data_IF_453835757038
#
_entry.id   IF_453835757038
#
_cell.length_a   1.000
_cell.length_b   1.000
_cell.length_c   1.000
_cell.angle_alpha   90.00
_cell.angle_beta   90.00
_cell.angle_gamma   90.00
#
_symmetry.space_group_name_H-M   'P 1'
#
loop_
_entity.id
_entity.type
_entity.pdbx_description
1 polymer ?
#
# COMPACT_ATOMS: atom_id res chain seq x y z
N UNK A 1 -7.06 -33.32 -2.62
CA UNK A 1 -5.80 -32.05 -3.29
C UNK A 1 -5.95 -31.01 -2.11
N UNK A 2 -5.21 -30.63 -1.40
CA UNK A 2 -5.48 -29.67 -0.82
C UNK A 2 -5.69 -28.41 -1.52
N UNK A 3 -6.87 -27.08 -1.17
CA UNK A 3 -6.56 -26.40 -2.04
C UNK A 3 -5.37 -25.25 -2.26
N UNK A 4 -4.36 -24.91 -3.38
CA UNK A 4 -3.36 -24.20 -3.87
C UNK A 4 -3.86 -22.92 -3.86
N UNK A 5 -4.46 -22.07 -2.71
CA UNK A 5 -4.39 -20.68 -2.92
C UNK A 5 -3.20 -20.36 -3.17
N UNK A 6 -3.20 -19.09 -4.16
CA UNK A 6 -2.36 -17.78 -3.77
C UNK A 6 -1.76 -17.35 -2.78
N UNK A 7 -0.65 -16.76 -2.45
CA UNK A 7 -0.03 -16.02 -1.36
C UNK A 7 -1.32 -14.80 -0.66
N UNK A 8 -1.52 -14.08 -1.96
CA UNK A 8 -2.56 -13.90 -2.05
C UNK A 8 -3.81 -13.96 -1.59
N UNK A 9 -4.95 -14.88 -2.09
CA UNK A 9 -5.51 -15.51 -1.76
C UNK A 9 -5.85 -16.23 0.18
N UNK A 10 -4.79 -16.23 0.45
CA UNK A 10 -4.44 -16.76 1.89
C UNK A 10 -4.62 -15.63 2.79
N UNK A 11 -4.23 -14.20 2.13
CA UNK A 11 -4.27 -12.92 2.57
C UNK A 11 -5.12 -12.29 3.05
N UNK A 12 -6.40 -12.90 1.31
CA UNK A 12 -7.58 -11.86 1.23
C UNK A 12 -8.47 -11.38 2.26
N UNK A 13 -8.52 -11.98 3.91
CA UNK A 13 -8.04 -12.04 5.08
C UNK A 13 -8.38 -10.07 5.61
N UNK A 14 -7.05 -9.75 4.48
CA UNK A 14 -6.78 -8.54 4.83
C UNK A 14 -7.10 -7.24 3.91
N UNK A 15 -8.02 -7.68 2.91
CA UNK A 15 -8.10 -6.92 1.40
C UNK A 15 -9.73 -6.29 2.05
N UNK A 16 -10.11 -5.02 1.61
CA UNK A 16 -11.02 -4.19 1.70
C UNK A 16 -11.98 -4.74 0.97
N UNK A 17 -12.40 -5.70 0.44
CA UNK A 17 -13.59 -5.86 -0.98
C UNK A 17 -14.91 -6.86 -0.31
N UNK A 18 -14.37 -7.01 1.61
CA UNK A 18 -14.92 -7.68 1.86
C UNK A 18 -17.40 -6.78 2.38
N UNK A 19 -17.44 -8.09 2.27
CA UNK A 19 -19.17 -7.77 2.43
C UNK A 19 -19.30 -7.20 3.58
N UNK A 20 -20.30 -6.05 4.08
CA UNK A 20 -20.48 -6.22 5.37
C UNK A 20 -20.82 -4.20 5.93
N UNK A 21 -20.77 -3.84 7.22
CA UNK A 21 -21.05 -2.62 7.16
C UNK A 21 -20.20 -2.09 6.75
N UNK A 22 -20.25 -0.51 6.05
CA UNK A 22 -19.65 0.39 5.33
C UNK A 22 -19.42 -0.02 4.38
N UNK A 23 -19.82 -0.99 3.73
CA UNK A 23 -19.22 -1.34 2.27
C UNK A 23 -18.49 -0.09 1.02
N UNK A 24 -20.29 0.76 1.12
CA UNK A 24 -20.04 1.38 -0.06
C UNK A 24 -19.37 2.93 0.55
N UNK A 25 -18.81 3.18 1.56
CA UNK A 25 -18.04 4.15 2.48
C UNK A 25 -16.47 3.60 1.62
N UNK A 26 -16.23 1.82 2.06
CA UNK A 26 -15.23 1.44 1.73
C UNK A 26 -14.70 0.95 0.14
N UNK A 27 -15.85 1.06 -0.83
CA UNK A 27 -15.75 1.05 -1.97
C UNK A 27 -15.31 2.78 -2.67
N UNK A 28 -15.96 3.57 -2.30
CA UNK A 28 -15.91 4.83 -2.42
C UNK A 28 -14.59 5.04 -2.16
N UNK A 29 -13.73 4.89 -0.80
CA UNK A 29 -11.89 4.95 -0.38
C UNK A 29 -11.21 4.08 -1.75
N UNK A 30 -11.57 2.94 -1.39
CA UNK A 30 -10.95 2.28 -2.94
C UNK A 30 -10.68 2.60 -3.82
N UNK A 31 -11.74 3.50 -4.64
CA UNK A 31 -12.17 3.81 -5.64
C UNK A 31 -11.08 5.15 -5.63
N UNK A 32 -11.06 6.07 -4.65
CA UNK A 32 -10.28 7.60 -4.87
C UNK A 32 -8.93 6.91 -4.50
N UNK A 33 -8.50 6.03 -3.92
CA UNK A 33 -7.25 5.55 -3.65
C UNK A 33 -6.79 4.91 -5.29
N UNK A 34 -7.40 3.89 -5.90
CA UNK A 34 -7.22 3.60 -7.55
C UNK A 34 -7.33 4.88 -8.40
N UNK A 35 -8.26 5.58 -8.40
CA UNK A 35 -8.15 6.87 -9.14
C UNK A 35 -6.40 7.28 -8.95
N UNK A 36 -5.61 7.14 -7.73
CA UNK A 36 -4.19 8.23 -7.77
C UNK A 36 -3.40 7.43 -7.86
N UNK A 37 -3.74 5.99 -8.63
CA UNK A 37 -2.47 4.75 -8.96
C UNK A 37 -2.33 3.91 -7.86
N UNK A 38 -3.02 4.10 -6.69
CA UNK A 38 -2.64 3.05 -6.11
C UNK A 38 -3.03 1.88 -6.69
N UNK A 39 -1.92 0.58 -6.05
CA UNK A 39 -2.22 -0.91 -6.00
C UNK A 39 -3.38 -1.61 -5.43
N UNK A 40 -3.96 -1.91 -6.74
CA UNK A 40 -5.25 -2.78 -5.83
C UNK A 40 -4.98 -3.93 -4.76
N UNK A 41 -4.15 -4.83 -5.60
CA UNK A 41 -3.42 -6.06 -4.65
C UNK A 41 -2.94 -5.90 -3.61
N UNK A 42 -2.21 -4.64 -3.42
CA UNK A 42 -1.34 -4.59 -2.18
C UNK A 42 -2.78 -3.60 -0.53
N UNK A 43 -4.01 -3.33 -1.44
CA UNK A 43 -4.98 -2.69 -0.69
C UNK A 43 -5.16 -3.91 0.96
N UNK A 44 -4.90 -3.28 1.86
CA UNK A 44 -5.31 -3.94 3.45
C UNK A 44 -6.08 -2.68 4.48
N UNK A 45 -7.10 -3.69 5.03
CA UNK A 45 -8.03 -2.80 5.84
C UNK A 45 -7.39 -3.09 7.20
N UNK A 46 -7.46 -2.08 7.38
CA UNK A 46 -6.37 -2.02 9.05
C UNK A 46 -7.08 -1.48 10.16
N UNK A 47 -7.78 -2.33 11.64
CA UNK A 47 -7.82 -1.66 12.67
C UNK A 47 -7.48 -1.08 13.45
N UNK A 48 -7.57 -0.04 13.98
CA UNK A 48 -6.77 0.89 15.07
C UNK A 48 -7.48 0.20 16.32
N UNK A 49 -5.89 -0.18 17.18
CA UNK A 49 -6.31 -0.81 18.92
C UNK A 49 -5.72 -0.09 19.47
N UNK A 50 -6.95 0.79 20.76
CA UNK A 50 -6.69 1.27 21.90
C UNK A 50 -5.54 1.19 22.55
N UNK A 51 -5.19 -0.06 22.78
CA UNK A 51 -4.08 -0.75 23.07
C UNK A 51 -2.47 -0.76 22.51
N UNK A 52 -2.94 -1.28 21.37
CA UNK A 52 -1.45 -1.46 20.58
C UNK A 52 -0.86 -0.29 19.94
N UNK A 53 -2.09 0.79 19.53
CA UNK A 53 -2.23 1.68 18.13
C UNK A 53 -1.88 3.13 18.97
N UNK A 54 -2.18 3.34 20.61
CA UNK A 54 -2.77 4.96 20.96
C UNK A 54 -1.06 5.00 21.26
N UNK A 55 -0.52 6.24 21.21
CA UNK A 55 0.05 7.27 22.41
C UNK A 55 -0.81 7.70 23.82
N UNK A 56 0.06 8.25 24.45
CA UNK A 56 -0.20 8.65 25.83
C UNK A 56 -1.53 10.14 25.91
N UNK A 57 -1.17 10.68 24.43
CA UNK A 57 -1.46 11.74 23.94
C UNK A 57 -3.11 11.51 23.31
N UNK A 58 -3.36 10.07 22.90
CA UNK A 58 -4.59 9.43 22.45
C UNK A 58 -4.47 9.74 20.72
N UNK A 59 -3.27 9.91 20.32
CA UNK A 59 -2.77 9.63 18.62
C UNK A 59 -2.39 8.48 18.12
N UNK A 60 -2.92 8.18 17.31
CA UNK A 60 -1.99 6.67 16.63
C UNK A 60 -0.82 7.33 16.23
N UNK A 61 0.18 6.00 17.35
CA UNK A 61 1.48 6.32 17.22
C UNK A 61 2.25 5.82 15.97
N UNK A 62 2.87 6.87 15.30
CA UNK A 62 4.15 6.49 14.25
C UNK A 62 4.26 5.10 13.96
N UNK A 63 4.78 4.46 15.14
CA UNK A 63 5.23 3.01 14.80
C UNK A 63 3.96 1.76 14.50
N UNK A 64 2.65 2.63 14.44
CA UNK A 64 1.89 2.29 14.54
C UNK A 64 1.20 2.16 13.11
N UNK A 65 1.29 3.40 12.36
CA UNK A 65 1.69 3.77 10.73
C UNK A 65 2.93 2.85 10.25
N UNK A 66 3.70 2.56 10.60
CA UNK A 66 4.84 1.69 9.59
C UNK A 66 3.93 0.09 9.99
N UNK A 67 3.68 -0.28 11.16
CA UNK A 67 3.08 -1.81 10.95
C UNK A 67 1.72 -1.53 9.93
N UNK A 68 1.23 -0.71 9.75
CA UNK A 68 0.02 -0.87 8.52
C UNK A 68 0.50 -0.69 7.33
N UNK A 69 1.65 0.08 6.99
CA UNK A 69 2.26 0.01 5.67
C UNK A 69 2.98 -1.38 5.36
N UNK A 70 3.76 -2.08 6.37
CA UNK A 70 4.56 -3.58 6.50
C UNK A 70 3.31 -4.50 6.30
N UNK A 71 1.60 -4.66 6.20
CA UNK A 71 0.91 -5.31 6.02
C UNK A 71 1.05 -5.61 4.30
N UNK A 72 0.34 -3.73 4.06
CA UNK A 72 0.26 -3.51 2.72
C UNK A 72 1.87 -4.08 2.02
N UNK A 73 2.42 -4.14 2.18
CA UNK A 73 4.32 -3.86 1.85
C UNK A 73 3.79 -6.05 1.54
N UNK A 74 3.91 -6.49 2.50
CA UNK A 74 3.60 -8.07 2.61
C UNK A 74 2.85 -8.33 1.38
N UNK A 75 1.79 -7.58 1.26
CA UNK A 75 0.57 -8.03 0.07
C UNK A 75 1.05 -7.27 -1.46
N UNK A 76 1.86 -6.28 -1.63
CA UNK A 76 3.09 -6.07 -2.63
C UNK A 76 3.36 -7.01 -3.05
N UNK A 77 4.28 -7.67 -2.09
CA UNK A 77 5.20 -8.93 -2.16
C UNK A 77 4.56 -10.41 -2.72
N UNK A 78 3.25 -10.88 -1.64
CA UNK A 78 2.43 -11.55 -2.58
C UNK A 78 2.12 -11.24 -3.91
N UNK A 79 1.76 -9.88 -4.45
CA UNK A 79 1.02 -10.33 -5.67
C UNK A 79 2.65 -10.52 -6.72
N UNK A 80 3.89 -11.08 -6.51
CA UNK A 80 4.46 -10.91 -7.31
C UNK A 80 4.91 -12.54 -7.82
N UNK A 81 4.30 -13.66 -6.44
CA UNK A 81 4.77 -15.33 -7.15
C UNK A 81 4.31 -15.40 -8.50
N UNK A 82 3.54 -14.73 -9.47
CA UNK A 82 3.31 -15.33 -10.81
C UNK A 82 4.44 -14.92 -11.09
N UNK A 83 5.52 -14.12 -11.26
CA UNK A 83 6.59 -13.90 -11.52
C UNK A 83 7.51 -14.38 -11.37
N UNK A 84 7.90 -14.43 -10.04
CA UNK A 84 8.60 -15.58 -9.49
C UNK A 84 8.76 -17.20 -9.49
N UNK A 85 7.29 -17.60 -9.39
CA UNK A 85 7.28 -18.62 -9.59
C UNK A 85 8.17 -19.69 -8.76
N UNK A 86 8.96 -20.47 -8.85
CA UNK A 86 9.43 -21.02 -7.93
C UNK A 86 11.20 -20.76 -6.95
N UNK A 87 10.74 -19.74 -6.91
CA UNK A 87 11.67 -18.73 -6.45
C UNK A 87 11.07 -17.84 -5.45
N UNK A 88 9.74 -17.75 -5.44
CA UNK A 88 8.84 -16.88 -4.35
C UNK A 88 8.76 -17.23 -3.07
N UNK A 89 9.01 -18.41 -2.60
CA UNK A 89 9.26 -19.23 -1.30
C UNK A 89 10.65 -18.22 -0.75
N UNK A 90 12.04 -18.73 -2.00
CA UNK A 90 13.39 -18.37 -1.39
C UNK A 90 13.05 -16.44 -1.31
N UNK A 91 12.52 -16.10 -2.19
CA UNK A 91 12.12 -14.47 -2.26
C UNK A 91 11.96 -14.09 -0.72
N UNK A 92 10.54 -14.47 0.23
CA UNK A 92 9.85 -14.14 0.98
C UNK A 92 10.19 -14.81 2.01
N UNK A 93 11.37 -15.44 2.24
CA UNK A 93 12.39 -15.98 3.32
C UNK A 93 13.28 -15.39 3.67
N UNK A 94 13.90 -14.62 2.34
CA UNK A 94 15.26 -13.92 2.79
C UNK A 94 16.64 -15.10 2.44
N UNK A 95 15.78 -16.05 1.66
CA UNK A 95 17.11 -16.87 1.42
C UNK A 95 17.56 -16.69 -0.05
N UNK A 96 17.48 -16.12 -0.30
CA UNK A 96 17.35 -15.86 -2.00
C UNK A 96 17.55 -14.33 -2.55
N UNK A 97 17.31 -13.56 -3.39
CA UNK A 97 17.18 -12.19 -3.56
C UNK A 97 15.80 -12.01 -3.34
N UNK A 98 15.91 -10.63 -2.64
CA UNK A 98 14.69 -10.40 -1.99
C UNK A 98 14.49 -8.57 -1.75
N UNK A 99 13.51 -7.87 -1.41
CA UNK A 99 13.51 -6.88 -1.13
C UNK A 99 14.07 -6.15 -0.05
N UNK A 100 14.21 -5.07 0.18
CA UNK A 100 15.33 -4.51 1.54
C UNK A 100 14.81 -3.19 1.66
N UNK A 101 13.94 -2.86 2.46
CA UNK A 101 13.61 -1.24 2.38
C UNK A 101 15.32 -0.28 3.14
N UNK A 102 15.79 0.23 2.30
CA UNK A 102 16.83 0.94 2.72
C UNK A 102 17.05 2.68 3.63
N UNK A 103 15.60 3.19 3.26
CA UNK A 103 15.22 4.72 3.46
C UNK A 103 13.85 5.06 3.58
N UNK A 104 13.43 5.16 4.28
CA UNK A 104 11.63 6.17 4.55
C UNK A 104 11.50 7.20 5.26
N UNK A 105 10.52 7.86 4.50
CA UNK A 105 10.49 9.09 4.87
C UNK A 105 8.84 8.93 5.11
N UNK A 106 7.98 8.95 6.68
CA UNK A 106 7.05 9.42 7.07
C UNK A 106 6.65 10.64 6.48
N UNK A 107 5.39 11.05 5.98
CA UNK A 107 4.56 12.16 6.57
C UNK A 107 3.44 12.22 7.68
N UNK A 108 3.11 12.47 8.38
CA UNK A 108 1.55 12.71 9.23
C UNK A 108 1.18 13.65 8.74
N UNK A 109 -0.12 13.72 8.00
CA UNK A 109 -1.07 14.71 7.43
C UNK A 109 -2.19 14.97 8.25
N UNK A 110 -2.70 14.42 8.60
CA UNK A 110 -3.14 14.40 10.18
C UNK A 110 -3.83 13.08 10.77
N UNK A 111 -3.92 13.87 12.38
CA UNK A 111 -3.95 12.98 13.33
C UNK A 111 -5.32 12.52 13.76
N UNK A 112 -5.00 10.39 13.34
CA UNK A 112 -5.63 9.72 13.84
C UNK A 112 -5.84 9.43 15.70
N UNK A 113 -7.06 9.20 15.66
CA UNK A 113 -7.27 8.95 17.15
C UNK A 113 -7.93 7.65 17.32
N UNK A 114 -8.29 6.59 18.57
CA UNK A 114 -9.05 5.76 18.59
C UNK A 114 -10.12 6.42 20.02
N UNK A 115 -11.03 5.94 20.13
CA UNK A 115 -11.57 5.71 18.95
C UNK A 115 -12.18 6.89 17.78
N UNK A 116 -11.64 7.40 17.11
CA UNK A 116 -12.69 8.60 16.28
C UNK A 116 -14.16 8.59 16.20
N UNK A 117 -14.34 8.87 17.93
CA UNK A 117 -15.77 9.70 18.18
C UNK A 117 -16.21 10.91 18.03
N UNK A 118 -17.10 11.08 17.37
CA UNK A 118 -18.36 11.81 17.43
C UNK A 118 -19.36 10.90 18.37
N UNK A 119 -19.49 11.78 19.59
CA UNK A 119 -20.29 10.81 20.46
C UNK A 119 -21.49 10.95 19.81
N UNK A 120 -22.32 11.11 18.58
CA UNK A 120 -23.83 11.42 18.39
C UNK A 120 -23.74 9.95 17.13
N UNK A 121 -22.88 8.57 17.12
CA UNK A 121 -22.92 7.53 16.16
C UNK A 121 -22.38 5.99 17.06
N UNK A 122 -23.37 5.62 17.70
CA UNK A 122 -22.94 4.63 18.56
C UNK A 122 -22.46 3.33 17.65
N UNK A 123 -22.24 3.29 16.68
CA UNK A 123 -21.34 2.32 15.82
C UNK A 123 -20.35 2.01 15.75
N UNK A 124 -19.89 1.25 16.57
CA UNK A 124 -18.19 0.82 17.04
C UNK A 124 -17.16 0.24 16.04
N UNK A 125 -17.72 0.96 14.33
CA UNK A 125 -17.04 -0.08 13.74
C UNK A 125 -16.52 0.71 12.27
N UNK A 126 -17.07 2.14 12.53
CA UNK A 126 -16.38 3.13 11.58
C UNK A 126 -14.84 3.37 11.28
N UNK A 127 -14.19 2.58 12.13
CA UNK A 127 -12.95 2.61 12.53
C UNK A 127 -11.81 1.84 12.04
N UNK A 128 -11.80 1.76 10.38
CA UNK A 128 -10.60 1.35 9.79
C UNK A 128 -9.55 2.38 8.76
N UNK A 129 -8.26 2.31 8.79
CA UNK A 129 -7.76 2.91 8.03
C UNK A 129 -7.49 1.64 6.69
N UNK A 130 -7.92 2.04 5.38
CA UNK A 130 -7.53 1.51 4.37
C UNK A 130 -5.58 1.87 3.91
N UNK A 131 -4.89 0.81 3.58
CA UNK A 131 -3.22 1.12 3.35
C UNK A 131 -2.96 0.48 2.07
N UNK A 132 -2.24 1.03 1.31
CA UNK A 132 -1.88 0.69 -0.14
C UNK A 132 -0.53 1.31 -0.53
N UNK A 133 0.10 0.83 -1.27
CA UNK A 133 1.38 0.97 -2.21
C UNK A 133 0.68 2.18 -3.37
N UNK A 134 1.65 2.80 -4.16
CA UNK A 134 1.86 3.14 -5.51
C UNK A 134 3.12 3.10 -5.66
N UNK A 135 3.67 2.65 -7.05
CA UNK A 135 4.93 2.50 -7.40
C UNK A 135 5.43 3.87 -7.97
N UNK A 136 5.95 4.54 -7.77
CA UNK A 136 6.51 5.72 -8.33
C UNK A 136 7.21 5.62 -9.28
N UNK A 137 8.48 4.71 -9.24
CA UNK A 137 9.66 4.71 -10.17
C UNK A 137 10.48 3.13 -9.93
N UNK A 138 11.00 2.89 -11.39
CA UNK A 138 11.75 1.64 -11.35
C UNK A 138 13.20 2.07 -12.33
N UNK A 139 13.93 1.35 -11.13
CA UNK A 139 15.23 1.20 -11.41
C UNK A 139 15.72 -0.83 -11.89
N UNK A 140 16.90 -0.49 -12.38
CA UNK A 140 17.30 -1.99 -12.42
C UNK A 140 17.70 -2.73 -11.23
N UNK A 141 17.85 -1.99 -10.11
CA UNK A 141 18.33 -2.35 -8.57
C UNK A 141 17.24 -2.10 -7.39
N UNK A 142 16.52 -1.03 -8.29
CA UNK A 142 15.57 -0.77 -6.93
C UNK A 142 14.35 -0.14 -7.46
N UNK A 143 13.25 0.07 -6.57
CA UNK A 143 11.49 0.88 -7.10
C UNK A 143 11.28 1.63 -5.81
N UNK A 144 11.07 2.81 -6.08
CA UNK A 144 10.05 3.88 -5.24
C UNK A 144 8.83 3.54 -5.32
N UNK A 145 8.64 3.87 -3.64
CA UNK A 145 7.28 3.31 -3.87
C UNK A 145 6.30 4.44 -3.24
N UNK A 146 5.38 4.90 -2.70
CA UNK A 146 4.90 5.21 -1.96
C UNK A 146 3.51 4.75 -0.96
N UNK A 147 3.79 4.65 0.59
CA UNK A 147 2.81 3.96 0.88
C UNK A 147 1.63 5.04 1.53
N UNK A 148 0.30 4.94 0.92
CA UNK A 148 -0.93 5.41 1.32
C UNK A 148 -1.54 4.93 2.76
N UNK A 149 -1.63 5.57 4.16
CA UNK A 149 -2.82 5.75 4.88
C UNK A 149 -4.15 6.41 4.37
N UNK A 150 -5.39 5.89 4.20
CA UNK A 150 -6.24 7.04 4.18
C UNK A 150 -7.23 6.67 5.25
N UNK A 151 -7.91 6.95 6.45
CA UNK A 151 -8.84 7.56 6.77
C UNK A 151 -10.56 7.24 6.54
N UNK A 152 -10.87 5.99 6.52
CA UNK A 152 -12.36 6.11 6.12
C UNK A 152 -13.13 6.99 6.94
N UNK A 153 -12.89 7.37 8.10
CA UNK A 153 -14.02 8.12 8.56
C UNK A 153 -14.03 9.65 8.39
N UNK A 154 -12.14 9.95 8.43
CA UNK A 154 -12.41 11.39 7.83
C UNK A 154 -12.68 11.38 6.08
N UNK A 155 -12.53 10.40 5.10
CA UNK A 155 -12.65 10.70 3.85
C UNK A 155 -11.21 11.37 3.45
N UNK A 156 -10.22 10.93 3.93
CA UNK A 156 -9.26 11.71 3.54
C UNK A 156 -7.86 10.33 3.50
N UNK A 157 -6.95 10.93 2.81
CA UNK A 157 -5.13 10.61 3.07
C UNK A 157 -4.97 11.11 4.32
N UNK A 158 -4.22 10.43 5.46
CA UNK A 158 -4.19 10.69 6.89
C UNK A 158 -2.47 10.48 7.02
N UNK A 159 -1.25 9.49 6.00
CA UNK A 159 -0.48 9.73 6.14
C UNK A 159 0.02 8.84 5.06
N UNK A 160 1.22 8.97 4.50
CA UNK A 160 2.41 8.92 3.23
C UNK A 160 3.61 8.45 3.84
N UNK A 161 3.96 7.57 3.29
CA UNK A 161 5.49 6.78 3.27
C UNK A 161 6.42 6.63 2.39
N UNK A 162 7.09 7.55 1.62
CA UNK A 162 7.96 7.49 0.74
C UNK A 162 9.14 6.48 0.85
N UNK A 163 9.10 5.42 0.05
CA UNK A 163 10.52 4.79 0.18
C UNK A 163 11.14 4.25 -0.89
N UNK A 164 12.47 4.08 -0.93
CA UNK A 164 13.62 3.22 -1.58
C UNK A 164 13.34 1.68 -1.47
N UNK A 165 13.08 0.96 -2.09
CA UNK A 165 13.30 -0.89 -1.87
C UNK A 165 14.42 -1.22 -2.84
N UNK A 166 15.67 -1.79 -2.79
CA UNK A 166 16.19 -2.40 -3.06
C UNK A 166 16.42 -3.50 -3.53
N UNK A 167 16.86 -4.63 -4.13
CA UNK A 167 16.95 -6.06 -4.24
C UNK A 167 18.10 -6.32 -3.57
N UNK A 168 18.46 -7.46 -2.99
CA UNK A 168 19.61 -7.55 -2.27
C UNK A 168 19.64 -9.06 -2.29
N UNK A 169 20.69 -9.82 -2.67
CA UNK A 169 21.05 -11.21 -2.20
C UNK A 169 21.14 -11.43 -0.78
N UNK A 170 20.27 -11.94 -0.29
CA UNK A 170 20.75 -11.84 1.16
C UNK A 170 21.60 -13.28 1.75
N UNK A 171 21.73 -14.44 0.94
CA UNK A 171 22.92 -15.04 0.74
C UNK A 171 24.09 -14.56 0.77
N UNK A 172 24.49 -14.24 -0.90
CA UNK A 172 25.28 -13.34 -1.13
C UNK A 172 26.34 -12.34 -0.52
N UNK A 173 25.33 -11.57 0.07
CA UNK A 173 25.33 -10.54 0.40
C UNK A 173 25.64 -9.39 -0.18
N UNK A 174 25.21 -9.09 -1.35
CA UNK A 174 25.11 -7.86 -2.18
C UNK A 174 24.15 -7.51 -2.76
N UNK A 175 24.27 -5.97 -3.30
CA UNK A 175 22.92 -5.45 -3.97
C UNK A 175 22.59 -6.11 -5.57
N UNK A 176 21.46 -6.03 -5.99
CA UNK A 176 21.14 -6.85 -7.37
C UNK A 176 20.80 -6.47 -8.28
N UNK A 177 20.57 -5.84 -9.60
CA UNK A 177 20.28 -5.52 -10.47
C UNK A 177 19.32 -6.62 -10.86
N UNK A 178 18.02 -6.69 -10.76
CA UNK A 178 16.92 -7.68 -11.65
C UNK A 178 17.01 -7.55 -13.02
N UNK A 179 17.08 -6.64 -13.71
CA UNK A 179 17.50 -6.86 -15.22
C UNK A 179 18.79 -7.57 -15.49
N UNK A 180 19.64 -7.49 -15.07
CA UNK A 180 20.93 -8.19 -15.31
C UNK A 180 21.11 -9.99 -14.73
N UNK A 181 20.33 -9.98 -13.49
CA UNK A 181 20.77 -11.15 -12.75
C UNK A 181 18.98 -12.04 -13.87
N UNK A 182 18.52 -11.76 -14.79
CA UNK A 182 17.71 -12.49 -15.63
C UNK A 182 16.34 -13.21 -15.29
N UNK A 183 15.98 -14.04 -15.79
CA UNK A 183 15.33 -15.22 -15.70
C UNK A 183 13.64 -14.42 -15.17
N UNK A 184 13.11 -14.97 -13.72
CA UNK A 184 12.13 -14.78 -13.16
C UNK A 184 12.58 -13.42 -12.55
N UNK A 185 13.52 -12.76 -12.01
CA UNK A 185 14.07 -11.49 -11.83
C UNK A 185 13.99 -10.34 -12.74
N UNK A 186 14.02 -10.39 -14.33
CA UNK A 186 13.65 -9.97 -15.60
C UNK A 186 12.24 -9.83 -15.52
N UNK A 187 11.48 -10.69 -15.38
CA UNK A 187 10.13 -10.79 -15.72
C UNK A 187 9.29 -10.00 -14.34
N UNK A 188 9.68 -10.02 -13.44
CA UNK A 188 9.54 -9.12 -11.87
C UNK A 188 10.22 -7.53 -11.92
N UNK A 189 10.80 -7.49 -12.78
CA UNK A 189 11.87 -5.88 -13.45
C UNK A 189 10.58 -5.41 -14.39
N UNK A 190 9.79 -6.20 -15.36
CA UNK A 190 9.12 -5.95 -16.43
C UNK A 190 7.17 -5.49 -15.90
N UNK A 191 7.38 -6.70 -14.63
CA UNK A 191 6.26 -6.28 -14.02
C UNK A 191 5.88 -5.01 -13.41
N UNK A 192 6.96 -4.98 -12.39
CA UNK A 192 7.43 -3.30 -11.76
C UNK A 192 7.16 -2.35 -12.45
N UNK A 193 8.03 -2.15 -13.68
CA UNK A 193 8.12 -1.52 -14.73
C UNK A 193 6.63 -0.74 -15.28
N UNK A 194 5.75 -1.99 -15.59
CA UNK A 194 4.73 -2.00 -16.22
C UNK A 194 3.35 -0.96 -15.15
N UNK A 195 3.81 -1.76 -14.14
CA UNK A 195 2.88 -1.24 -12.86
C UNK A 195 3.52 0.27 -12.35
N UNK A 196 4.39 0.40 -12.61
CA UNK A 196 4.71 2.03 -12.20
C UNK A 196 4.66 3.00 -13.71
N UNK A 197 4.16 2.47 -14.86
CA UNK A 197 3.72 3.51 -15.65
C UNK A 197 2.08 3.39 -15.43
N UNK A 198 1.38 2.50 -15.14
CA UNK A 198 0.05 2.55 -14.67
C UNK A 198 -0.05 3.06 -13.93
N UNK A 199 0.30 3.48 -12.79
CA UNK A 199 0.70 4.07 -11.42
C UNK A 199 0.25 5.72 -11.75
N UNK A 200 1.52 6.04 -12.93
CA UNK A 200 1.83 7.03 -13.23
C UNK A 200 1.11 7.54 -13.61
N UNK A 201 0.27 6.54 -14.80
CA UNK A 201 -1.33 7.43 -15.60
C UNK A 201 -2.31 7.88 -15.12
N UNK A 202 -2.49 6.59 -13.97
CA UNK A 202 -3.91 6.84 -13.38
C UNK A 202 -3.31 8.32 -12.24
N UNK A 203 -2.31 8.09 -11.48
CA UNK A 203 -2.23 9.94 -11.20
C UNK A 203 -2.63 10.86 -11.76
N UNK A 204 -1.54 11.22 -12.87
CA UNK A 204 -1.32 12.42 -13.86
C UNK A 204 -3.09 12.67 -13.86
N UNK A 205 -3.94 11.45 -14.58
CA UNK A 205 -5.65 11.63 -14.81
C UNK A 205 -6.35 12.76 -13.79
N UNK A 206 -5.53 11.89 -12.63
CA UNK A 206 -6.49 12.40 -11.53
C UNK A 206 -6.04 13.72 -11.06
N UNK A 207 -4.86 14.47 -11.48
CA UNK A 207 -4.27 15.39 -11.09
C UNK A 207 -4.94 16.44 -12.16
N UNK A 208 -5.23 16.28 -13.50
CA UNK A 208 -5.77 16.60 -14.21
C UNK A 208 -7.13 17.04 -14.01
N UNK A 209 -7.90 15.90 -13.37
CA UNK A 209 -9.50 16.45 -13.19
C UNK A 209 -9.38 17.30 -12.26
N UNK A 210 -8.00 17.41 -10.95
CA UNK A 210 -8.53 18.35 -10.02
C UNK A 210 -8.10 19.45 -10.53
N UNK A 211 -7.49 19.78 -11.84
CA UNK A 211 -6.51 21.23 -11.66
C UNK A 211 -8.09 21.82 -12.45
N UNK A 212 -8.33 21.21 -13.59
CA UNK A 212 -10.02 21.41 -14.25
C UNK A 212 -11.06 21.71 -13.11
N UNK A 213 -10.99 21.08 -12.20
CA UNK A 213 -11.94 21.51 -11.06
C UNK A 213 -12.23 22.65 -10.33
N UNK A 214 -10.67 23.36 -10.15
CA UNK A 214 -10.40 23.97 -9.24
C UNK A 214 -9.93 25.45 -10.40
N UNK A 215 -10.14 24.99 -11.31
CA UNK A 215 -10.62 25.82 -12.67
C UNK A 215 -11.81 26.55 -12.84
N UNK A 216 -12.27 25.89 -12.97
CA UNK A 216 -14.09 26.04 -13.34
C UNK A 216 -14.94 26.37 -11.94
N UNK A 217 -14.31 25.92 -10.99
CA UNK A 217 -14.83 27.17 -9.41
C UNK A 217 -14.50 28.52 -9.36
N UNK A 218 -13.22 28.72 -10.39
CA UNK A 218 -12.72 29.84 -10.15
C UNK A 218 -13.63 30.80 -11.41
N UNK A 219 -13.40 29.99 -12.33
CA UNK A 219 -14.71 30.88 -13.35
C UNK A 219 -16.05 31.32 -12.56
N UNK A 220 -16.63 30.43 -11.54
CA UNK A 220 -18.08 30.70 -11.31
C UNK A 220 -18.14 31.84 -9.78
N UNK A 221 -16.82 32.54 -9.92
CA UNK A 221 -17.01 33.41 -8.45
C UNK A 221 -17.25 34.95 -9.78
#
# INVERSE_FOLDING_TARGET
MAPTFSPLDASSYRHPDRNGPYESLREATILAMLEQGIEYNSLSENPVSWADDQDPFGHVKAQAHMNYVGISFIRLLESFEGHLKDEFPRFMSGRGIGPMTNQCLMKIKRVVKYPDLSWANLTMYRRKLITSVRILDVHADRIQVVYCIWSMTQDVLVSEFQTWIVFYHHKEQRLVDLAEEGGVYQSLHASLTERAAESRRALKAWEEKQAQKADSNTAKL
#
